data_IF_056197577345
#
_entry.id   IF_056197577345
#
_cell.length_a   1.000
_cell.length_b   1.000
_cell.length_c   1.000
_cell.angle_alpha   90.00
_cell.angle_beta   90.00
_cell.angle_gamma   90.00
#
_symmetry.space_group_name_H-M   'P 1'
#
loop_
_entity.id
_entity.type
_entity.pdbx_description
1 polymer ?
#
# COMPACT_ATOMS: atom_id res chain seq x y z
N UNK A 1 43.78 26.01 12.19
CA UNK A 1 44.75 24.95 11.46
C UNK A 1 43.81 23.90 11.14
N UNK A 2 42.85 23.69 12.57
CA UNK A 2 41.88 22.52 12.86
C UNK A 2 40.96 22.60 11.38
N UNK A 3 40.42 23.93 10.64
CA UNK A 3 39.58 23.91 9.69
C UNK A 3 40.43 23.15 8.66
N UNK A 4 41.76 23.21 8.08
CA UNK A 4 42.31 22.88 7.27
C UNK A 4 42.70 21.13 6.95
N UNK A 5 42.85 20.45 8.39
CA UNK A 5 42.66 19.32 8.72
C UNK A 5 41.67 18.73 8.14
N UNK A 6 39.87 19.30 8.92
CA UNK A 6 39.05 18.61 8.80
C UNK A 6 38.58 18.15 7.13
N UNK A 7 38.65 19.84 6.22
CA UNK A 7 38.75 19.71 4.81
C UNK A 7 39.67 18.58 3.97
N UNK A 8 40.78 18.11 4.32
CA UNK A 8 41.41 17.18 3.97
C UNK A 8 40.86 15.72 4.69
N UNK A 9 40.73 15.61 5.28
CA UNK A 9 40.08 14.29 5.72
C UNK A 9 38.37 13.76 5.04
N UNK A 10 37.76 15.39 5.19
CA UNK A 10 36.04 15.28 3.90
C UNK A 10 36.47 14.85 2.47
N UNK A 11 37.54 15.71 2.13
CA UNK A 11 38.20 15.70 0.98
C UNK A 11 38.45 14.10 0.34
N UNK A 12 39.73 13.47 1.53
CA UNK A 12 40.36 11.99 1.25
C UNK A 12 38.99 10.88 1.59
N UNK A 13 38.01 11.35 2.51
CA UNK A 13 37.02 10.24 2.35
C UNK A 13 35.95 10.24 1.04
N UNK A 14 35.64 11.36 0.23
CA UNK A 14 35.47 11.64 -0.85
C UNK A 14 35.73 10.79 -2.02
N UNK A 15 37.04 11.22 -1.57
CA UNK A 15 38.10 10.79 -3.32
C UNK A 15 38.19 9.16 -2.54
N UNK A 16 37.97 8.18 -1.49
CA UNK A 16 38.10 7.13 -1.37
C UNK A 16 36.83 6.10 -1.39
N UNK A 17 35.65 7.08 -1.47
CA UNK A 17 34.34 7.00 -1.70
C UNK A 17 34.22 6.98 -2.94
N UNK A 18 34.94 7.58 -4.41
CA UNK A 18 34.94 7.38 -5.53
C UNK A 18 35.28 6.22 -6.41
N UNK A 19 36.28 5.35 -5.33
CA UNK A 19 37.22 4.44 -6.14
C UNK A 19 36.36 3.31 -6.13
N UNK A 20 35.58 2.95 -5.00
CA UNK A 20 34.91 1.97 -4.54
C UNK A 20 33.71 1.26 -5.63
N UNK A 21 34.05 0.25 -5.64
CA UNK A 21 33.09 -0.32 -6.61
C UNK A 21 31.78 -0.49 -6.23
N UNK A 22 30.42 -0.56 -6.94
CA UNK A 22 28.90 -0.03 -6.50
C UNK A 22 28.92 -1.22 -5.43
N UNK A 23 29.37 -2.74 -5.56
CA UNK A 23 29.14 -3.63 -4.12
C UNK A 23 29.74 -3.03 -2.74
N UNK A 24 30.67 -2.28 -2.70
CA UNK A 24 30.96 -2.08 -1.76
C UNK A 24 30.99 -0.69 -1.04
N UNK A 25 29.76 0.12 -1.72
CA UNK A 25 28.78 1.20 -1.67
C UNK A 25 27.86 0.23 -1.04
N UNK A 26 27.09 -0.23 -1.70
CA UNK A 26 26.13 -1.27 -0.82
C UNK A 26 26.47 -2.06 0.23
N UNK A 27 27.67 -2.26 0.78
CA UNK A 27 27.96 -3.24 2.17
C UNK A 27 28.50 -2.72 3.07
N UNK A 28 29.02 -1.38 3.13
CA UNK A 28 29.64 -0.47 4.23
C UNK A 28 29.18 1.00 3.91
N UNK A 29 28.30 1.74 3.21
CA UNK A 29 27.74 2.78 3.64
C UNK A 29 26.74 2.58 4.07
N UNK A 30 25.83 3.56 5.71
CA UNK A 30 24.78 3.40 5.77
C UNK A 30 24.07 4.07 5.45
N UNK A 31 22.69 3.98 4.27
CA UNK A 31 22.21 4.83 3.16
C UNK A 31 21.03 4.38 3.58
N UNK A 32 19.82 4.78 4.37
CA UNK A 32 18.26 5.19 4.80
C UNK A 32 17.51 5.11 3.77
N UNK A 33 18.11 6.41 2.78
CA UNK A 33 17.46 6.35 2.08
C UNK A 33 17.86 5.05 0.84
N UNK A 34 18.53 4.75 0.08
CA UNK A 34 18.62 3.42 -0.70
C UNK A 34 17.94 2.15 0.47
N UNK A 35 18.37 1.97 1.53
CA UNK A 35 17.67 0.79 2.59
C UNK A 35 16.14 1.04 2.33
N UNK A 36 15.20 1.78 2.03
CA UNK A 36 13.76 1.50 1.22
C UNK A 36 13.23 1.02 0.14
N UNK A 37 14.46 1.02 -0.77
CA UNK A 37 14.40 0.80 -1.60
C UNK A 37 14.49 -1.14 -2.33
N UNK A 38 15.67 -1.37 -1.10
CA UNK A 38 15.58 -2.36 -1.38
C UNK A 38 14.94 -3.49 -1.01
N UNK A 39 14.18 -2.88 0.48
CA UNK A 39 12.77 -3.24 1.03
C UNK A 39 11.81 -3.39 0.21
N UNK A 40 11.30 -2.24 -0.21
CA UNK A 40 10.62 -2.68 -1.40
C UNK A 40 10.11 -3.60 -2.30
N UNK A 41 12.00 -4.10 -3.17
CA UNK A 41 12.40 -4.70 -4.30
C UNK A 41 12.05 -6.47 -3.01
N UNK A 42 12.73 -6.38 -1.80
CA UNK A 42 12.05 -7.54 -1.23
C UNK A 42 10.86 -8.04 -1.43
N UNK A 43 9.89 -6.85 -0.93
CA UNK A 43 8.75 -7.20 -1.01
C UNK A 43 7.66 -7.45 -2.33
N UNK A 44 8.27 -7.14 -3.36
CA UNK A 44 7.96 -7.59 -4.76
C UNK A 44 8.56 -8.78 -4.62
N UNK A 45 9.48 -9.12 -4.44
CA UNK A 45 9.69 -10.26 -5.15
C UNK A 45 9.31 -11.38 -4.34
N UNK A 46 8.96 -11.09 -2.56
CA UNK A 46 8.10 -12.07 -2.15
C UNK A 46 6.52 -12.06 -2.85
N UNK A 47 6.14 -10.99 -2.95
CA UNK A 47 4.84 -10.71 -4.17
C UNK A 47 4.79 -11.64 -5.49
N UNK A 48 5.86 -11.65 -6.04
CA UNK A 48 6.17 -12.52 -7.26
C UNK A 48 6.20 -13.76 -7.26
N UNK A 49 6.34 -14.04 -5.75
CA UNK A 49 7.05 -15.79 -5.09
C UNK A 49 5.87 -15.85 -4.81
N UNK A 50 4.64 -15.79 -3.81
CA UNK A 50 3.72 -15.59 -3.55
C UNK A 50 2.72 -16.40 -5.03
N UNK A 51 2.45 -15.42 -5.70
CA UNK A 51 2.19 -15.83 -7.23
C UNK A 51 2.69 -16.62 -8.04
N UNK A 52 3.53 -16.59 -8.23
CA UNK A 52 4.07 -18.20 -8.77
C UNK A 52 3.69 -19.54 -7.82
N UNK A 53 4.35 -19.52 -6.41
CA UNK A 53 3.26 -20.75 -5.64
C UNK A 53 1.98 -20.72 -6.10
N UNK A 54 1.42 -19.45 -6.20
CA UNK A 54 -0.53 -19.69 -6.34
C UNK A 54 -0.99 -20.19 -8.16
N UNK A 55 -0.06 -19.97 -9.24
CA UNK A 55 -0.17 -20.16 -10.59
C UNK A 55 0.43 -20.80 -11.42
N UNK A 56 1.66 -20.72 -11.22
CA UNK A 56 3.04 -21.03 -11.81
C UNK A 56 3.60 -22.53 -11.25
N UNK A 57 3.73 -22.80 -10.11
CA UNK A 57 4.75 -23.47 -9.45
C UNK A 57 3.48 -24.82 -9.53
N UNK A 58 2.34 -24.63 -9.59
CA UNK A 58 1.81 -26.09 -9.34
C UNK A 58 1.53 -26.78 -11.08
N UNK A 59 2.59 -25.65 -11.92
CA UNK A 59 2.05 -26.57 -13.12
C UNK A 59 3.50 -27.14 -13.74
N UNK A 60 4.44 -27.13 -12.64
CA UNK A 60 5.92 -27.34 -12.88
C UNK A 60 6.08 -28.44 -11.81
N UNK A 61 6.19 -29.84 -13.19
CA UNK A 61 6.25 -31.48 -12.63
C UNK A 61 7.67 -31.34 -11.61
N UNK A 62 9.01 -30.44 -11.83
CA UNK A 62 9.90 -30.54 -10.68
C UNK A 62 9.78 -30.37 -9.87
N UNK A 63 9.25 -28.81 -9.99
CA UNK A 63 8.93 -28.24 -8.68
C UNK A 63 7.70 -29.02 -7.71
N UNK A 64 6.91 -29.25 -8.52
CA UNK A 64 5.79 -29.88 -7.37
C UNK A 64 6.29 -31.67 -6.75
N UNK A 65 7.34 -32.14 -7.28
CA UNK A 65 8.30 -33.02 -7.07
C UNK A 65 9.32 -33.04 -5.59
N UNK A 66 9.87 -31.43 -5.64
CA UNK A 66 10.70 -30.97 -4.97
C UNK A 66 9.59 -30.89 -3.35
N UNK A 67 8.58 -30.29 -3.46
CA UNK A 67 7.63 -30.01 -3.00
C UNK A 67 6.94 -30.82 -2.04
N UNK A 68 6.63 -31.95 -2.74
CA UNK A 68 6.14 -33.31 -2.30
C UNK A 68 6.95 -34.17 -1.48
N UNK A 69 8.33 -33.71 -1.77
CA UNK A 69 9.81 -34.07 -0.85
C UNK A 69 9.56 -33.96 0.30
N UNK A 70 9.09 -32.92 0.89
CA UNK A 70 8.54 -31.70 2.65
C UNK A 70 7.84 -32.56 2.78
N UNK A 71 8.07 -32.98 4.21
CA UNK A 71 7.33 -33.93 4.87
C UNK A 71 5.85 -33.79 5.20
N UNK A 72 5.46 -32.76 5.54
CA UNK A 72 3.76 -31.73 5.64
C UNK A 72 3.26 -32.02 3.87
N UNK A 73 3.81 -32.38 3.24
CA UNK A 73 3.35 -32.08 1.52
C UNK A 73 3.10 -33.33 1.02
N UNK A 74 4.06 -34.06 1.73
CA UNK A 74 3.51 -36.14 1.62
C UNK A 74 1.85 -36.39 1.84
N UNK A 75 1.47 -35.96 2.58
CA UNK A 75 0.33 -36.31 3.47
C UNK A 75 -1.33 -35.34 2.37
N UNK A 76 -1.21 -35.49 1.29
CA UNK A 76 -2.83 -34.59 0.36
C UNK A 76 -3.12 -33.30 0.99
N UNK A 77 -2.29 -32.38 1.58
CA UNK A 77 -2.33 -30.81 2.15
C UNK A 77 -1.76 -30.46 0.77
N UNK A 78 -2.30 -29.59 0.18
CA UNK A 78 -1.75 -28.83 -1.12
C UNK A 78 -1.04 -27.39 -0.38
N UNK A 79 0.50 -28.02 -0.89
CA UNK A 79 1.35 -26.60 -0.62
C UNK A 79 1.11 -25.94 -1.41
N UNK A 80 0.78 -25.58 -2.74
CA UNK A 80 0.35 -24.70 -3.61
C UNK A 80 -0.91 -24.43 -3.94
N UNK A 81 -0.91 -23.16 -4.95
CA UNK A 81 -2.19 -22.58 -4.05
C UNK A 81 -2.39 -21.54 -3.78
N UNK A 82 -3.42 -21.53 -3.23
CA UNK A 82 -3.69 -20.60 -1.41
C UNK A 82 -2.84 -20.52 -0.23
N UNK A 83 -2.79 -21.59 -0.25
CA UNK A 83 -1.94 -22.31 1.00
C UNK A 83 -0.84 -21.66 0.66
N UNK A 84 -0.24 -21.91 -0.37
CA UNK A 84 1.36 -21.61 -0.96
C UNK A 84 1.27 -20.06 -0.82
N UNK A 85 0.50 -18.75 -1.05
CA UNK A 85 0.55 -17.80 -0.93
C UNK A 85 0.51 -17.52 0.61
N UNK A 86 -0.01 -18.25 1.27
CA UNK A 86 -0.35 -18.05 2.70
C UNK A 86 1.38 -18.22 3.77
N UNK A 87 1.68 -19.09 2.95
CA UNK A 87 2.65 -19.51 3.44
C UNK A 87 4.35 -18.65 3.23
N UNK A 88 4.00 -17.99 1.65
CA UNK A 88 5.03 -17.04 1.44
C UNK A 88 5.05 -15.77 1.78
N UNK A 89 3.70 -15.24 2.12
CA UNK A 89 3.24 -14.40 3.01
C UNK A 89 3.54 -14.38 4.29
N UNK A 90 3.15 -15.61 5.13
CA UNK A 90 4.16 -15.61 6.33
C UNK A 90 5.33 -15.35 6.51
N UNK A 91 5.95 -15.88 5.45
CA UNK A 91 7.61 -15.49 5.84
C UNK A 91 8.05 -13.87 5.16
N UNK A 92 7.11 -13.63 4.88
CA UNK A 92 7.52 -12.24 4.01
C UNK A 92 7.05 -11.14 5.46
N UNK A 93 5.98 -11.69 6.47
CA UNK A 93 5.19 -10.94 7.36
C UNK A 93 6.64 -10.91 8.74
N UNK A 94 6.70 -12.34 8.79
CA UNK A 94 7.89 -12.72 10.11
C UNK A 94 9.13 -12.19 10.05
N UNK A 95 10.00 -11.76 8.43
CA UNK A 95 11.15 -11.02 8.03
C UNK A 95 10.45 -9.86 8.46
N UNK A 96 9.49 -8.63 7.97
CA UNK A 96 9.47 -7.62 8.64
C UNK A 96 8.77 -7.40 9.75
N UNK A 97 8.39 -8.19 10.46
CA UNK A 97 7.76 -8.23 12.01
C UNK A 97 9.37 -8.44 12.98
N UNK A 98 10.43 -9.25 12.11
CA UNK A 98 11.81 -9.21 13.08
C UNK A 98 12.40 -7.57 12.84
N UNK A 99 12.01 -6.87 11.91
CA UNK A 99 13.07 -5.52 11.12
C UNK A 99 11.76 -4.71 12.45
N UNK A 100 11.10 -4.98 12.44
CA UNK A 100 10.35 -3.94 13.50
C UNK A 100 10.45 -3.90 14.24
N UNK A 101 10.74 -5.24 15.13
CA UNK A 101 11.08 -5.47 16.36
C UNK A 101 12.79 -4.84 16.95
N UNK A 102 13.61 -5.34 15.84
CA UNK A 102 15.12 -4.67 15.85
C UNK A 102 14.87 -3.04 15.58
N UNK A 103 14.19 -2.15 14.77
CA UNK A 103 14.58 -1.24 13.91
C UNK A 103 13.45 -0.20 15.22
N UNK A 104 12.21 0.02 16.24
CA UNK A 104 11.39 0.42 16.67
C UNK A 104 12.31 1.38 17.66
N UNK A 105 11.78 2.92 18.01
CA UNK A 105 12.49 3.60 19.24
C UNK A 105 14.14 4.25 18.38
N UNK A 106 14.39 3.84 16.71
CA UNK A 106 15.76 4.46 15.92
C UNK A 106 15.30 6.07 15.84
N UNK A 107 16.18 6.75 16.62
CA UNK A 107 15.59 8.21 16.13
C UNK A 107 17.37 8.93 15.66
N UNK A 108 18.26 8.27 15.53
CA UNK A 108 19.17 8.86 15.14
C UNK A 108 20.33 8.40 14.35
N UNK A 109 20.82 9.17 13.15
CA UNK A 109 21.85 8.20 12.71
C UNK A 109 22.77 7.58 12.97
N UNK A 110 23.99 6.97 12.34
CA UNK A 110 25.10 6.18 12.60
C UNK A 110 25.15 4.87 14.14
N UNK A 111 23.84 5.18 14.76
CA UNK A 111 23.60 4.07 16.02
C UNK A 111 23.84 3.19 15.32
N UNK A 112 23.76 1.62 16.14
CA UNK A 112 23.76 0.59 15.89
C UNK A 112 22.31 0.60 14.94
N UNK A 113 20.92 0.51 15.71
CA UNK A 113 20.14 0.12 14.80
C UNK A 113 19.77 0.84 13.71
N UNK A 114 20.29 2.06 13.43
CA UNK A 114 20.67 2.43 11.72
C UNK A 114 21.48 1.34 11.32
N UNK A 115 22.69 1.33 11.68
CA UNK A 115 23.48 0.08 11.28
C UNK A 115 22.79 -1.24 10.31
N UNK A 116 22.15 -1.38 11.52
CA UNK A 116 21.31 -3.28 11.08
C UNK A 116 20.41 -2.55 10.31
N UNK A 117 19.36 -1.11 10.05
CA UNK A 117 18.20 -0.78 9.23
C UNK A 117 18.90 -1.11 7.82
N UNK A 118 20.17 0.03 7.58
CA UNK A 118 20.57 0.40 6.60
C UNK A 118 21.66 -0.43 5.57
N UNK A 119 22.05 -1.54 6.90
CA UNK A 119 23.71 -2.19 5.73
C UNK A 119 23.38 -4.13 6.61
N UNK A 120 24.35 -4.38 6.74
CA UNK A 120 24.10 -6.25 7.09
C UNK A 120 23.17 -6.85 6.28
N UNK A 121 23.54 -6.34 4.82
CA UNK A 121 22.31 -7.27 3.71
C UNK A 121 22.75 -8.90 3.76
N UNK A 122 23.87 -9.20 3.69
CA UNK A 122 23.96 -10.35 3.31
C UNK A 122 23.15 -11.35 4.53
N UNK A 123 23.37 -11.06 5.75
CA UNK A 123 22.59 -11.74 6.70
C UNK A 123 21.14 -11.61 6.54
N UNK A 124 20.13 -10.25 6.43
CA UNK A 124 19.44 -9.98 6.28
C UNK A 124 18.80 -11.01 4.88
N UNK A 125 19.49 -10.54 3.92
CA UNK A 125 18.78 -12.05 2.90
C UNK A 125 18.66 -13.32 3.46
N UNK A 126 19.89 -13.67 3.87
CA UNK A 126 19.67 -15.27 4.42
C UNK A 126 18.60 -15.31 5.43
N UNK A 127 18.43 -14.36 6.31
CA UNK A 127 17.46 -14.53 7.13
C UNK A 127 15.98 -14.19 6.14
N UNK A 128 15.72 -13.78 5.28
CA UNK A 128 14.32 -13.35 4.39
C UNK A 128 14.18 -15.08 3.61
N UNK A 129 15.27 -15.29 2.96
CA UNK A 129 15.32 -16.53 2.47
C UNK A 129 14.47 -17.85 2.86
N UNK A 130 15.64 -17.99 4.49
CA UNK A 130 15.31 -18.78 5.90
C UNK A 130 13.48 -18.99 6.46
N UNK A 131 13.36 -17.73 6.37
CA UNK A 131 11.88 -17.40 6.72
C UNK A 131 10.70 -17.49 5.72
N UNK A 132 11.13 -17.08 4.63
CA UNK A 132 9.96 -17.97 3.46
C UNK A 132 10.40 -19.29 3.07
N UNK A 133 11.38 -19.77 3.14
CA UNK A 133 10.88 -21.58 3.60
C UNK A 133 10.49 -22.50 4.61
N UNK A 134 10.87 -21.57 5.40
CA UNK A 134 10.32 -22.48 6.96
C UNK A 134 8.69 -22.48 7.29
N UNK A 135 8.09 -21.86 6.90
CA UNK A 135 6.78 -21.79 6.49
C UNK A 135 5.79 -23.11 5.40
N UNK A 136 6.74 -23.41 4.58
CA UNK A 136 6.41 -24.64 4.09
C UNK A 136 6.49 -25.68 4.73
N UNK A 137 7.23 -26.23 5.85
CA UNK A 137 7.49 -27.16 6.93
C UNK A 137 6.62 -26.50 7.86
N UNK A 138 5.76 -25.59 8.14
CA UNK A 138 4.39 -26.09 9.14
C UNK A 138 3.47 -26.42 8.34
N UNK A 139 2.22 -26.69 9.54
CA UNK A 139 1.43 -27.70 9.61
C UNK A 139 0.47 -27.02 8.74
N UNK A 140 -0.98 -27.32 8.18
CA UNK A 140 -1.91 -26.79 7.50
C UNK A 140 -2.98 -25.84 8.85
N UNK A 141 -2.78 -26.64 10.46
CA UNK A 141 -3.59 -25.45 11.09
C UNK A 141 -3.07 -24.61 11.40
N UNK A 142 -1.60 -24.20 11.51
CA UNK A 142 -0.84 -22.98 11.67
C UNK A 142 -1.04 -21.92 10.37
N UNK A 143 -0.94 -22.94 9.42
CA UNK A 143 -1.50 -21.65 8.13
C UNK A 143 -2.68 -21.24 7.92
N UNK A 144 -3.24 -22.55 8.35
CA UNK A 144 -5.39 -21.15 8.25
C UNK A 144 -5.31 -20.81 9.51
N UNK A 145 -4.26 -20.72 10.85
CA UNK A 145 -4.97 -19.79 11.61
C UNK A 145 -3.92 -18.15 10.90
N UNK A 146 -3.12 -18.42 10.57
CA UNK A 146 -2.24 -17.35 9.53
C UNK A 146 -3.12 -16.57 9.07
N UNK A 147 -3.69 -17.31 7.66
CA UNK A 147 -4.75 -16.97 7.11
C UNK A 147 -5.97 -16.07 7.84
N UNK A 148 -6.74 -16.45 9.31
CA UNK A 148 -7.14 -15.51 10.08
C UNK A 148 -6.60 -14.27 10.53
N UNK A 149 -5.61 -14.27 11.02
CA UNK A 149 -4.81 -13.11 11.39
C UNK A 149 -4.30 -12.31 10.36
N UNK A 150 -4.11 -12.35 9.23
CA UNK A 150 -3.98 -12.03 7.99
C UNK A 150 -5.12 -11.14 7.59
N UNK A 151 -6.51 -11.73 7.52
CA UNK A 151 -7.71 -11.14 7.22
C UNK A 151 -8.12 -9.87 7.96
N UNK A 152 -7.18 -9.99 9.37
CA UNK A 152 -7.47 -8.80 10.64
C UNK A 152 -6.22 -7.19 10.35
N UNK A 153 -5.15 -8.39 9.83
CA UNK A 153 -4.18 -7.64 9.38
C UNK A 153 -3.81 -6.72 8.66
N UNK A 154 -4.81 -7.27 7.49
CA UNK A 154 -4.73 -6.47 6.04
C UNK A 154 -6.12 -5.42 6.35
N UNK A 155 -6.96 -5.44 7.07
CA UNK A 155 -7.93 -4.07 7.63
C UNK A 155 -7.08 -3.36 8.15
N UNK A 156 -6.11 -3.53 9.10
CA UNK A 156 -5.25 -2.63 9.92
C UNK A 156 -4.28 -2.12 8.45
N UNK A 157 -3.61 -2.76 7.74
CA UNK A 157 -3.38 -2.15 6.92
C UNK A 157 -3.89 -1.04 5.84
N UNK A 158 -5.02 -1.30 5.65
CA UNK A 158 -6.24 -0.61 4.55
C UNK A 158 -6.44 1.00 5.75
N UNK A 159 -6.69 0.53 7.01
CA UNK A 159 -6.87 2.10 7.61
C UNK A 159 -5.78 3.02 7.38
N UNK A 160 -4.25 2.33 7.77
CA UNK A 160 -3.10 2.94 7.78
C UNK A 160 -2.49 3.55 6.49
N UNK A 161 -2.85 2.83 5.32
CA UNK A 161 -3.05 3.51 4.23
C UNK A 161 -4.13 4.69 3.74
N UNK A 162 -4.84 4.29 4.25
CA UNK A 162 -6.31 4.78 3.80
C UNK A 162 -5.99 6.56 4.76
N UNK A 163 -5.52 6.58 5.98
CA UNK A 163 -5.18 7.83 6.43
C UNK A 163 -3.74 8.60 6.18
N UNK A 164 -3.02 7.84 5.39
CA UNK A 164 -1.92 7.92 5.00
C UNK A 164 -2.06 8.91 3.09
N UNK A 165 -3.02 8.48 2.31
CA UNK A 165 -3.74 8.72 1.37
C UNK A 165 -3.91 10.01 1.86
N UNK A 166 -5.34 10.27 2.96
CA UNK A 166 -5.74 11.38 3.10
C UNK A 166 -5.16 12.54 3.38
N UNK A 167 -4.04 12.16 4.47
CA UNK A 167 -3.11 12.83 4.91
C UNK A 167 -2.31 13.67 4.08
N UNK A 168 -1.74 13.01 3.12
CA UNK A 168 -1.15 13.49 1.48
C UNK A 168 -1.73 14.33 0.86
N UNK A 169 -3.31 13.96 0.33
CA UNK A 169 -4.26 14.60 -0.09
C UNK A 169 -4.17 16.50 0.52
N UNK A 170 -4.26 16.67 1.74
CA UNK A 170 -4.85 17.35 2.74
C UNK A 170 -3.31 17.98 2.66
N UNK A 171 -2.42 17.33 2.58
CA UNK A 171 -1.07 18.22 2.42
C UNK A 171 -0.65 18.46 0.69
N UNK A 172 -1.07 18.08 -0.06
CA UNK A 172 -0.85 18.61 -1.06
C UNK A 172 -1.98 19.54 -1.30
N UNK A 173 -2.93 19.82 -0.19
CA UNK A 173 -4.01 21.39 -0.52
C UNK A 173 -3.39 22.10 0.02
N UNK A 174 -2.34 22.31 1.39
CA UNK A 174 -2.16 23.12 2.39
C UNK A 174 -0.80 23.86 1.22
N UNK A 175 -0.16 22.98 0.62
CA UNK A 175 1.08 22.89 0.12
C UNK A 175 0.66 23.57 -1.36
N UNK A 176 -0.25 23.90 -1.58
CA UNK A 176 -0.78 24.48 -3.16
C UNK A 176 -1.39 25.46 -3.15
N UNK A 177 -2.05 25.94 -1.33
CA UNK A 177 -2.65 27.17 -1.38
C UNK A 177 -1.57 28.10 -0.72
N UNK A 178 -0.15 29.13 -1.56
CA UNK A 178 0.68 29.34 -0.99
C UNK A 178 -0.01 30.94 -0.43
N UNK A 179 0.52 31.15 0.80
CA UNK A 179 0.61 32.67 1.98
C UNK A 179 0.79 33.64 0.40
N UNK A 180 -0.97 33.96 0.11
CA UNK A 180 -0.74 35.35 -0.53
C UNK A 180 0.11 35.99 -1.26
N UNK A 181 0.78 35.58 -2.33
CA UNK A 181 1.28 36.62 -3.62
C UNK A 181 1.44 36.05 -4.88
N UNK A 182 0.95 34.69 -5.76
CA UNK A 182 1.28 34.32 -6.78
C UNK A 182 0.51 33.90 -7.16
N UNK A 183 -0.73 33.95 -8.59
CA UNK A 183 -1.60 34.52 -9.10
C UNK A 183 -1.55 32.96 -10.20
N UNK A 184 -0.31 32.96 -10.77
CA UNK A 184 0.28 31.50 -11.27
C UNK A 184 -0.05 29.85 -10.88
N UNK A 185 0.46 30.39 -9.59
CA UNK A 185 -0.02 29.10 -8.66
C UNK A 185 -1.56 28.87 -8.27
N UNK A 186 -2.29 30.01 -8.44
CA UNK A 186 -4.24 30.03 -7.74
C UNK A 186 -4.56 29.16 -9.08
N UNK A 187 -4.01 29.71 -10.42
CA UNK A 187 -4.57 28.85 -11.53
C UNK A 187 -4.15 27.82 -11.81
N UNK A 188 -3.33 27.07 -11.00
CA UNK A 188 -2.86 25.91 -11.53
C UNK A 188 -3.71 25.00 -10.05
N UNK A 189 -3.68 25.53 -9.49
CA UNK A 189 -4.93 24.71 -8.11
C UNK A 189 -6.12 24.27 -8.91
N UNK A 190 -6.36 25.34 -9.42
CA UNK A 190 -8.11 25.64 -9.99
C UNK A 190 -8.28 24.77 -10.83
N UNK A 191 -6.96 24.66 -12.33
CA UNK A 191 -7.20 23.78 -13.15
C UNK A 191 -6.87 22.63 -12.62
N UNK A 192 -6.05 21.82 -11.33
CA UNK A 192 -6.26 20.72 -11.32
C UNK A 192 -7.48 20.24 -10.73
N UNK A 193 -8.09 21.60 -9.30
CA UNK A 193 -9.34 21.26 -8.79
C UNK A 193 -10.47 20.75 -10.08
N UNK A 194 -10.77 21.10 -11.29
CA UNK A 194 -11.65 20.92 -12.54
C UNK A 194 -11.22 20.38 -12.90
N UNK A 195 -9.98 19.92 -13.20
CA UNK A 195 -10.22 18.66 -14.21
C UNK A 195 -9.82 17.14 -13.16
N UNK A 196 -10.14 17.31 -12.05
CA UNK A 196 -10.51 15.86 -11.26
C UNK A 196 -12.04 15.64 -11.07
N UNK A 197 -12.33 17.06 -10.70
CA UNK A 197 -13.79 17.10 -10.62
C UNK A 197 -14.13 15.88 -12.62
N UNK A 198 -13.73 16.78 -13.40
CA UNK A 198 -14.22 16.34 -14.80
C UNK A 198 -13.80 15.10 -14.86
N UNK A 199 -12.71 14.13 -14.26
CA UNK A 199 -12.53 12.98 -14.58
C UNK A 199 -13.68 11.92 -13.55
N UNK A 200 -13.52 12.90 -12.07
CA UNK A 200 -14.73 12.09 -11.70
C UNK A 200 -15.82 11.94 -12.20
N UNK A 201 -16.74 12.86 -12.40
CA UNK A 201 -17.72 12.80 -13.31
C UNK A 201 -17.37 11.81 -14.62
N UNK A 202 -16.70 11.67 -15.49
CA UNK A 202 -16.79 10.70 -16.55
C UNK A 202 -16.59 9.42 -16.17
N UNK A 203 -15.93 9.25 -14.52
CA UNK A 203 -15.80 7.85 -14.23
C UNK A 203 -17.04 7.34 -13.64
N UNK A 204 -17.53 8.07 -13.16
CA UNK A 204 -19.56 7.68 -12.45
C UNK A 204 -20.00 7.09 -13.85
N UNK A 205 -19.88 8.27 -14.56
CA UNK A 205 -20.82 8.11 -16.25
C UNK A 205 -20.63 6.52 -16.66
N UNK A 206 -19.51 6.58 -17.02
CA UNK A 206 -18.35 5.14 -17.66
C UNK A 206 -19.26 3.83 -16.56
N UNK A 207 -18.86 4.33 -15.45
CA UNK A 207 -19.47 3.04 -14.27
C UNK A 207 -20.77 2.61 -14.89
N UNK A 208 -22.02 3.81 -14.74
CA UNK A 208 -23.26 3.45 -15.32
C UNK A 208 -23.68 3.10 -16.94
N UNK A 209 -22.65 3.32 -17.62
CA UNK A 209 -22.77 2.54 -18.94
C UNK A 209 -21.95 1.06 -19.06
N UNK A 210 -21.18 1.04 -18.23
CA UNK A 210 -20.37 -0.17 -18.44
C UNK A 210 -20.97 -1.16 -17.30
N UNK A 211 -21.33 -0.97 -16.00
CA UNK A 211 -21.86 -2.13 -15.15
C UNK A 211 -22.87 -1.78 -14.72
N UNK A 212 -23.94 -0.68 -14.88
CA UNK A 212 -24.99 -0.61 -14.67
C UNK A 212 -26.22 -0.51 -15.64
N UNK A 213 -26.02 -1.49 -17.21
CA UNK A 213 -26.60 -0.93 -18.43
C UNK A 213 -28.25 -1.37 -18.08
N UNK A 214 -28.94 -2.10 -17.11
CA UNK A 214 -30.22 -2.59 -16.71
C UNK A 214 -30.87 -2.39 -15.51
N UNK A 215 -31.81 -2.01 -15.45
CA UNK A 215 -32.69 -2.04 -14.33
C UNK A 215 -32.39 -2.37 -13.09
N UNK A 216 -32.13 -4.35 -13.30
CA UNK A 216 -31.85 -5.67 -12.35
C UNK A 216 -30.69 -4.98 -12.27
N UNK A 217 -29.87 -4.29 -12.41
CA UNK A 217 -28.34 -4.17 -11.45
C UNK A 217 -28.28 -3.33 -10.42
N UNK A 218 -29.11 -3.85 -9.54
CA UNK A 218 -29.82 -2.74 -8.54
C UNK A 218 -28.73 -2.42 -7.41
N UNK A 219 -27.59 -3.39 -7.09
CA UNK A 219 -26.59 -3.62 -6.20
C UNK A 219 -25.21 -1.99 -7.04
N UNK A 220 -24.97 -2.74 -8.39
CA UNK A 220 -23.89 -1.77 -8.95
C UNK A 220 -24.85 -0.12 -8.95
N UNK A 221 -26.55 -0.04 -9.42
CA UNK A 221 -26.72 1.04 -8.93
C UNK A 221 -27.08 1.33 -7.90
N UNK A 222 -26.60 1.11 -7.19
CA UNK A 222 -26.37 1.51 -5.21
C UNK A 222 -24.68 2.14 -5.08
N UNK A 223 -24.22 1.16 -5.03
CA UNK A 223 -22.62 1.36 -5.42
C UNK A 223 -22.45 2.87 -6.00
N UNK A 224 -22.49 2.52 -7.45
CA UNK A 224 -22.43 4.03 -8.05
C UNK A 224 -23.18 5.49 -7.71
N UNK A 225 -24.62 4.90 -7.28
CA UNK A 225 -25.44 6.62 -6.50
C UNK A 225 -25.12 6.64 -5.55
N UNK A 226 -24.91 6.10 -4.12
CA UNK A 226 -24.28 6.08 -3.05
C UNK A 226 -23.05 7.06 -3.03
N UNK A 227 -21.79 6.40 -3.69
CA UNK A 227 -20.46 6.73 -4.17
C UNK A 227 -20.96 8.54 -4.63
N UNK A 228 -21.70 9.08 -5.70
CA UNK A 228 -21.75 9.99 -6.27
C UNK A 228 -22.77 11.07 -4.93
N UNK A 229 -23.59 10.22 -3.88
CA UNK A 229 -23.79 11.14 -2.45
C UNK A 229 -22.78 11.28 -1.79
N UNK A 230 -22.00 10.50 -1.63
CA UNK A 230 -20.59 10.70 -0.82
C UNK A 230 -19.51 11.91 -1.43
N UNK A 231 -19.44 11.93 -3.03
CA UNK A 231 -18.93 13.00 -3.46
C UNK A 231 -19.43 14.37 -2.80
N UNK A 232 -20.52 14.46 -3.14
CA UNK A 232 -21.55 15.73 -3.26
C UNK A 232 -21.60 15.94 -1.31
N UNK A 233 -21.41 15.08 -0.45
CA UNK A 233 -21.51 15.13 0.77
C UNK A 233 -19.90 15.95 1.33
N UNK A 234 -18.74 15.45 0.54
CA UNK A 234 -17.66 15.76 1.16
C UNK A 234 -16.66 16.87 0.51
N UNK A 235 -17.82 17.88 -0.76
CA UNK A 235 -17.76 18.96 -0.96
C UNK A 235 -18.77 19.80 -0.46
N UNK A 236 -19.96 19.55 -0.05
CA UNK A 236 -20.62 20.07 0.94
C UNK A 236 -19.97 20.65 2.33
N UNK A 237 -19.18 19.59 2.51
CA UNK A 237 -18.56 19.72 3.99
C UNK A 237 -17.18 20.33 3.71
N UNK A 238 -16.84 20.62 2.61
CA UNK A 238 -15.28 21.44 2.42
C UNK A 238 -15.48 22.72 2.55
N UNK A 239 -16.72 23.06 1.75
CA UNK A 239 -16.96 24.38 1.70
C UNK A 239 -17.89 25.41 2.51
N UNK A 240 -18.24 24.28 3.10
CA UNK A 240 -18.62 24.99 4.54
C UNK A 240 -18.17 26.14 5.29
N UNK A 241 -18.61 27.28 5.64
CA UNK A 241 -17.76 28.26 5.99
C UNK A 241 -17.18 28.73 6.91
N UNK A 242 -17.61 27.33 8.35
CA UNK A 242 -16.47 27.09 9.38
C UNK A 242 -15.34 26.30 9.21
N UNK A 243 -15.42 25.07 8.26
CA UNK A 243 -14.04 24.79 7.88
C UNK A 243 -13.20 25.42 6.90
N UNK A 244 -14.00 25.64 5.40
CA UNK A 244 -13.27 26.81 4.72
C UNK A 244 -12.26 26.09 3.66
N UNK A 245 -12.56 24.67 3.69
CA UNK A 245 -11.43 23.61 3.03
C UNK A 245 -11.04 23.56 1.77
N UNK A 246 -11.31 24.47 1.24
CA UNK A 246 -11.52 24.72 -0.44
C UNK A 246 -11.87 23.25 -1.27
N UNK A 247 -11.31 23.91 -2.88
CA UNK A 247 -12.27 22.22 -3.62
C UNK A 247 -11.07 21.58 -4.22
N UNK A 248 -10.25 21.86 -3.71
CA UNK A 248 -8.70 20.55 -4.52
C UNK A 248 -8.90 19.41 -3.62
N UNK A 249 -9.06 19.67 -2.28
CA UNK A 249 -9.06 18.54 -1.06
C UNK A 249 -10.64 17.52 -1.25
N UNK A 250 -11.33 17.74 -1.28
CA UNK A 250 -12.93 17.09 -2.10
C UNK A 250 -12.61 16.14 -3.44
N UNK A 251 -12.14 17.24 -4.32
CA UNK A 251 -12.10 16.96 -5.85
C UNK A 251 -10.93 16.23 -6.21
N UNK A 252 -9.70 16.12 -5.33
CA UNK A 252 -8.52 14.82 -5.21
C UNK A 252 -8.81 13.66 -4.42
N UNK A 253 -9.56 13.72 -3.12
CA UNK A 253 -10.38 12.82 -2.69
C UNK A 253 -11.04 12.05 -3.44
N UNK A 254 -12.17 13.06 -4.39
CA UNK A 254 -13.50 12.30 -5.17
C UNK A 254 -12.64 11.49 -6.06
N UNK A 255 -11.31 11.72 -6.36
CA UNK A 255 -10.76 10.42 -7.55
C UNK A 255 -10.45 8.99 -7.26
N UNK A 256 -10.03 9.64 -5.82
CA UNK A 256 -9.73 8.00 -5.18
C UNK A 256 -11.34 7.24 -4.70
N UNK A 257 -12.08 8.19 -4.37
CA UNK A 257 -13.68 7.27 -4.05
C UNK A 257 -13.96 6.72 -5.16
N UNK A 258 -13.80 7.13 -5.73
CA UNK A 258 -14.49 6.89 -7.41
C UNK A 258 -13.71 5.49 -7.95
N UNK A 259 -12.41 5.73 -7.72
CA UNK A 259 -11.42 4.71 -8.11
C UNK A 259 -11.81 3.17 -7.17
N UNK A 260 -12.14 3.55 -5.89
CA UNK A 260 -12.32 2.22 -5.52
C UNK A 260 -13.60 1.83 -5.29
N UNK A 261 -14.47 2.41 -5.97
CA UNK A 261 -15.88 2.12 -6.53
C UNK A 261 -15.83 1.32 -7.25
N UNK A 262 -15.15 1.54 -8.45
CA UNK A 262 -14.69 1.33 -9.52
C UNK A 262 -13.98 -0.23 -9.72
N UNK A 263 -13.03 -0.29 -8.65
CA UNK A 263 -12.58 -1.41 -7.39
C UNK A 263 -13.33 -2.24 -7.30
N UNK A 264 -14.15 -2.27 -6.49
CA UNK A 264 -15.03 -2.75 -6.18
C UNK A 264 -16.08 -3.71 -6.88
N UNK A 265 -16.90 -2.80 -7.96
CA UNK A 265 -17.79 -3.32 -8.95
C UNK A 265 -16.52 -4.27 -9.97
N UNK A 266 -15.66 -3.66 -10.27
CA UNK A 266 -14.68 -5.19 -10.76
C UNK A 266 -14.20 -6.02 -10.49
N UNK A 267 -14.52 -6.42 -9.11
CA UNK A 267 -14.09 -7.73 -7.84
C UNK A 267 -15.49 -8.44 -7.96
N UNK A 268 -16.36 -7.97 -8.22
CA UNK A 268 -17.80 -8.77 -8.57
C UNK A 268 -17.66 -9.62 -8.95
N UNK A 269 -17.87 -11.50 -8.93
CA UNK A 269 -17.52 -12.42 -9.77
C UNK A 269 -18.18 -12.26 -10.74
N UNK A 270 -18.13 -13.33 -11.85
CA UNK A 270 -18.88 -13.18 -13.28
C UNK A 270 -20.28 -13.11 -13.32
N UNK A 271 -21.25 -11.86 -13.12
CA UNK A 271 -22.25 -11.87 -12.74
C UNK A 271 -23.18 -11.05 -14.56
N UNK A 272 -24.19 -11.03 -14.71
CA UNK A 272 -25.15 -10.90 -15.60
C UNK A 272 -24.93 -9.35 -15.79
N UNK A 273 -24.23 -8.39 -14.64
CA UNK A 273 -24.17 -6.97 -14.99
C UNK A 273 -22.90 -6.31 -15.29
N UNK A 274 -22.14 -6.96 -16.20
CA UNK A 274 -21.07 -6.39 -16.70
C UNK A 274 -21.61 -6.21 -18.39
N UNK A 275 -21.04 -5.49 -19.06
CA UNK A 275 -21.20 -5.28 -20.88
C UNK A 275 -19.86 -5.88 -21.25
N UNK A 276 -19.77 -7.31 -21.53
CA UNK A 276 -19.30 -8.13 -22.33
C UNK A 276 -18.90 -7.36 -24.03
N UNK A 277 -17.44 -7.21 -23.80
CA UNK A 277 -16.92 -6.89 -25.69
C UNK A 277 -16.95 -7.90 -26.21
N UNK A 278 -17.63 -7.61 -27.41
CA UNK A 278 -17.26 -8.69 -28.66
C UNK A 278 -16.44 -9.55 -29.32
N UNK A 279 -15.28 -9.28 -28.29
CA UNK A 279 -13.90 -10.00 -28.78
C UNK A 279 -13.09 -10.45 -27.39
N UNK A 280 -13.25 -11.65 -28.40
CA UNK A 280 -12.64 -13.12 -27.60
C UNK A 280 -11.16 -13.53 -27.20
N UNK A 281 -10.59 -12.82 -28.37
CA UNK A 281 -8.71 -12.99 -28.47
C UNK A 281 -8.08 -11.37 -27.87
N UNK A 282 -8.44 -10.33 -27.17
CA UNK A 282 -7.51 -9.07 -26.45
C UNK A 282 -7.76 -9.24 -25.53
N UNK A 283 -8.59 -10.22 -24.82
CA UNK A 283 -9.24 -10.33 -23.57
C UNK A 283 -7.83 -10.88 -22.46
N UNK A 284 -6.86 -11.95 -23.01
CA UNK A 284 -5.65 -12.49 -22.20
C UNK A 284 -4.55 -11.31 -21.63
N UNK A 285 -4.03 -10.68 -22.83
CA UNK A 285 -3.18 -9.44 -22.21
C UNK A 285 -3.68 -8.60 -21.80
N UNK A 286 -4.46 -7.70 -21.54
CA UNK A 286 -5.31 -6.78 -20.38
C UNK A 286 -5.69 -7.41 -19.28
N UNK A 287 -5.50 -8.89 -19.17
CA UNK A 287 -5.78 -9.34 -17.37
C UNK A 287 -4.60 -9.58 -16.82
N UNK A 288 -3.38 -10.32 -17.64
CA UNK A 288 -1.47 -9.92 -17.25
C UNK A 288 -1.74 -8.73 -17.13
N UNK A 289 -1.74 -7.54 -18.30
CA UNK A 289 -1.35 -5.93 -17.96
C UNK A 289 -2.07 -5.70 -16.56
N UNK A 290 -3.81 -5.87 -16.11
CA UNK A 290 -4.36 -5.59 -14.99
C UNK A 290 -3.49 -5.87 -13.89
N UNK A 291 -2.74 -7.50 -13.38
CA UNK A 291 -2.08 -8.07 -12.60
C UNK A 291 -1.19 -7.40 -12.49
N UNK A 292 -0.29 -7.22 -13.28
CA UNK A 292 1.00 -6.86 -13.47
C UNK A 292 0.81 -5.23 -12.33
N UNK A 293 -0.17 -4.38 -12.85
CA UNK A 293 -0.18 -3.04 -12.46
C UNK A 293 -0.90 -3.22 -11.08
N UNK A 294 -1.79 -4.12 -10.56
CA UNK A 294 -2.16 -4.37 -9.21
C UNK A 294 -1.22 -4.77 -8.33
N UNK A 295 -0.35 -5.54 -8.83
CA UNK A 295 0.81 -5.78 -7.93
C UNK A 295 2.06 -4.88 -7.95
N UNK A 296 2.25 -4.03 -8.99
CA UNK A 296 2.80 -2.43 -8.61
C UNK A 296 2.60 -1.45 -7.65
N UNK A 297 1.26 -1.51 -7.43
CA UNK A 297 0.29 -0.39 -7.07
C UNK A 297 0.22 -0.95 -5.36
N UNK A 298 0.46 -2.23 -5.14
CA UNK A 298 0.55 -2.60 -3.58
C UNK A 298 1.94 -2.27 -3.43
N UNK A 299 2.83 -2.54 -4.16
CA UNK A 299 4.19 -2.28 -3.30
C UNK A 299 4.54 -0.37 -3.22
N UNK A 300 3.92 0.10 -4.08
CA UNK A 300 3.46 1.60 -4.38
C UNK A 300 2.85 1.91 -3.20
N UNK A 301 1.89 1.44 -2.69
CA UNK A 301 1.38 1.74 -1.49
C UNK A 301 1.71 1.25 -0.36
N UNK A 302 2.36 0.43 -0.21
CA UNK A 302 2.97 0.15 1.07
C UNK A 302 4.38 0.62 0.91
N UNK A 303 5.01 1.11 0.27
CA UNK A 303 6.38 1.77 0.20
C UNK A 303 6.09 3.11 0.66
N UNK A 304 4.67 4.02 0.15
CA UNK A 304 4.61 5.24 0.29
C UNK A 304 4.07 5.56 1.82
N UNK A 305 2.83 4.45 1.81
CA UNK A 305 2.71 4.70 3.46
C UNK A 305 3.64 4.17 4.44
N UNK A 306 4.77 3.74 3.80
CA UNK A 306 5.57 3.08 5.09
C UNK A 306 6.94 4.21 5.64
N UNK A 307 6.78 5.45 4.12
CA UNK A 307 7.62 6.54 4.62
C UNK A 307 6.88 7.23 5.22
N UNK A 308 5.60 7.32 5.02
CA UNK A 308 4.51 8.87 5.58
C UNK A 308 4.39 8.55 7.47
N UNK A 309 5.47 8.08 7.81
CA UNK A 309 5.81 8.08 9.49
C UNK A 309 5.18 9.18 10.07
N UNK A 310 5.46 10.19 9.46
CA UNK A 310 5.42 11.93 10.69
C UNK A 310 4.14 12.28 10.66
N UNK A 311 2.71 11.21 10.04
CA UNK A 311 0.85 11.33 10.01
C UNK A 311 1.43 10.63 11.30
N UNK A 312 1.97 9.64 11.70
CA UNK A 312 1.40 8.97 13.11
C UNK A 312 2.67 9.11 14.28
N UNK A 313 3.96 9.71 14.03
CA UNK A 313 4.45 10.37 15.41
C UNK A 313 3.93 11.28 15.78
N UNK A 314 3.09 11.18 17.09
CA UNK A 314 2.74 12.73 17.99
C UNK A 314 3.97 13.53 17.54
N UNK A 315 3.04 15.00 16.92
CA UNK A 315 4.18 16.05 16.15
C UNK A 315 4.11 16.81 17.88
N UNK A 316 5.44 16.79 18.28
CA UNK A 316 6.32 17.85 18.88
C UNK A 316 6.80 18.33 17.70
N UNK A 317 6.75 19.51 17.09
CA UNK A 317 7.66 20.27 16.47
C UNK A 317 8.91 21.06 16.94
N UNK A 318 9.40 19.76 17.26
CA UNK A 318 10.60 20.02 17.46
C UNK A 318 11.78 20.23 16.28
N UNK A 319 12.53 20.81 15.77
CA UNK A 319 13.50 21.35 14.24
C UNK A 319 14.05 19.65 14.42
N UNK A 320 13.86 19.28 13.22
CA UNK A 320 14.48 17.87 13.14
C UNK A 320 15.89 18.23 12.72
N UNK A 321 16.66 17.81 13.79
CA UNK A 321 18.36 17.86 13.81
C UNK A 321 19.12 16.77 12.54
N UNK A 322 20.09 17.80 12.27
CA UNK A 322 20.76 17.00 10.52
C UNK A 322 21.26 15.38 11.46
N UNK A 323 21.52 14.72 12.05
CA UNK A 323 21.41 13.26 12.74
C UNK A 323 20.03 12.77 12.84
N UNK A 324 19.16 13.12 12.77
CA UNK A 324 17.93 12.69 12.85
C UNK A 324 17.50 11.09 11.54
N UNK A 325 17.03 10.31 11.58
CA UNK A 325 16.33 9.65 10.75
C UNK A 325 15.49 10.01 9.60
N UNK A 326 15.45 9.82 8.79
CA UNK A 326 14.62 10.73 7.25
C UNK A 326 13.27 10.07 7.83
N UNK A 327 12.51 9.01 8.42
CA UNK A 327 11.59 8.01 8.89
C UNK A 327 11.34 7.40 9.52
N UNK A 328 10.40 7.05 10.36
CA UNK A 328 10.60 5.84 11.64
C UNK A 328 10.77 4.62 11.04
N UNK A 329 11.88 4.14 11.13
CA UNK A 329 12.08 2.73 10.46
C UNK A 329 11.18 1.30 11.03
N UNK A 330 11.33 1.57 12.38
CA UNK A 330 9.88 0.94 12.78
C UNK A 330 8.36 0.75 12.59
N UNK A 331 7.62 2.07 11.79
CA UNK A 331 6.21 2.12 11.33
C UNK A 331 6.66 1.95 9.70
N UNK A 332 7.89 2.06 9.00
CA UNK A 332 8.17 1.42 8.04
C UNK A 332 7.88 -0.20 8.00
N UNK A 333 8.69 -0.92 8.77
CA UNK A 333 8.73 -2.20 9.07
C UNK A 333 7.63 -2.65 9.47
N UNK A 334 6.41 -2.18 9.75
CA UNK A 334 5.25 -2.47 10.44
C UNK A 334 4.29 -2.36 9.08
N UNK A 335 4.18 -1.17 8.16
CA UNK A 335 3.24 -1.12 7.43
C UNK A 335 4.14 -2.57 6.51
N UNK A 336 5.34 -2.32 6.26
CA UNK A 336 5.41 -3.53 5.34
C UNK A 336 4.89 -5.28 5.95
N UNK A 337 5.12 -5.31 7.00
CA UNK A 337 4.32 -6.70 7.83
C UNK A 337 3.08 -6.44 7.53
N UNK A 338 2.27 -5.41 7.64
CA UNK A 338 0.69 -5.65 7.94
C UNK A 338 0.37 -5.78 5.84
N UNK A 339 0.91 -5.06 5.15
CA UNK A 339 1.43 -5.14 4.39
C UNK A 339 1.27 -6.27 3.03
N UNK A 340 2.38 -7.50 4.06
CA UNK A 340 2.62 -9.00 3.63
C UNK A 340 0.88 -9.86 3.87
N UNK A 341 0.27 -9.34 4.67
CA UNK A 341 -1.03 -9.98 5.38
C UNK A 341 -1.67 -9.31 4.05
N UNK A 342 -2.08 -8.14 3.59
CA UNK A 342 -2.90 -7.47 2.87
C UNK A 342 -2.77 -8.24 1.05
N UNK A 343 -1.25 -8.41 0.79
CA UNK A 343 -1.21 -9.01 -0.63
C UNK A 343 -1.61 -10.80 -0.56
N UNK A 344 -1.58 -11.12 0.62
CA UNK A 344 -2.16 -12.44 0.97
C UNK A 344 -3.33 -12.73 0.51
N UNK A 345 -4.51 -11.87 1.32
CA UNK A 345 -5.88 -11.77 0.81
C UNK A 345 -5.84 -11.47 -0.60
N UNK A 346 -5.43 -10.64 -1.15
CA UNK A 346 -5.55 -9.80 -2.42
C UNK A 346 -5.49 -11.55 -3.93
N UNK A 347 -4.22 -12.00 -3.18
CA UNK A 347 -4.23 -13.31 -4.43
C UNK A 347 -4.82 -14.37 -3.82
N UNK A 348 -5.43 -14.28 -2.71
CA UNK A 348 -6.54 -15.75 -2.16
C UNK A 348 -7.81 -14.80 -2.34
N UNK A 349 -8.07 -13.54 -3.21
CA UNK A 349 -9.34 -13.13 -3.25
C UNK A 349 -10.44 -13.33 -2.34
N UNK A 350 -9.65 -13.31 -0.78
CA UNK A 350 -10.22 -13.20 0.59
C UNK A 350 -11.05 -14.21 1.03
N UNK A 351 -10.65 -15.61 0.52
CA UNK A 351 -11.24 -16.23 0.42
C UNK A 351 -10.30 -17.58 0.03
N UNK A 352 -10.17 -18.69 1.62
CA UNK A 352 -9.19 -19.74 0.96
C UNK A 352 -9.73 -20.86 0.33
N UNK A 353 -11.14 -20.45 0.54
CA UNK A 353 -12.10 -22.17 0.02
C UNK A 353 -12.36 -21.87 -1.46
N UNK A 354 -12.15 -20.75 -2.29
CA UNK A 354 -12.56 -20.58 -3.35
C UNK A 354 -10.96 -20.36 -4.27
N UNK A 355 -10.65 -21.21 -5.49
CA UNK A 355 -9.28 -21.14 -6.48
C UNK A 355 -9.71 -19.40 -7.32
N UNK A 356 -8.92 -18.74 -7.27
CA UNK A 356 -8.95 -17.37 -8.23
C UNK A 356 -8.08 -17.74 -9.65
N UNK A 357 -8.85 -17.31 -10.38
CA UNK A 357 -8.27 -17.42 -11.84
C UNK A 357 -7.25 -16.90 -12.58
N UNK A 358 -6.19 -17.82 -13.14
CA UNK A 358 -5.04 -16.78 -13.47
C UNK A 358 -4.65 -15.51 -13.65
N UNK A 359 -3.97 -14.72 -13.31
CA UNK A 359 -3.43 -13.09 -13.38
C UNK A 359 -4.82 -12.63 -13.01
N UNK A 360 -5.61 -13.16 -12.06
CA UNK A 360 -6.77 -12.04 -10.90
C UNK A 360 -6.13 -11.69 -10.11
N UNK A 361 -6.43 -10.75 -9.49
CA UNK A 361 -6.57 -10.48 -8.08
C UNK A 361 -7.51 -9.41 -7.42
N UNK A 362 -7.81 -10.05 -6.26
CA UNK A 362 -9.36 -9.34 -5.37
C UNK A 362 -10.09 -9.56 -6.18
N UNK A 363 -10.97 -10.79 -6.61
CA UNK A 363 -12.20 -11.35 -7.40
C UNK A 363 -13.07 -11.99 -6.00
N UNK A 364 -13.63 -11.42 -5.87
CA UNK A 364 -15.38 -12.83 -5.40
C UNK A 364 -16.09 -11.29 -4.58
N UNK A 365 -16.84 -11.72 -3.84
CA UNK A 365 -18.26 -10.91 -3.09
C UNK A 365 -17.29 -10.48 -2.12
N UNK A 366 -16.57 -10.87 -1.19
CA UNK A 366 -15.32 -10.67 -0.14
C UNK A 366 -14.71 -9.33 -0.44
N UNK A 367 -14.01 -9.31 -2.01
CA UNK A 367 -13.34 -8.45 -2.19
C UNK A 367 -14.22 -7.03 -2.20
N UNK A 368 -15.21 -7.52 -2.67
CA UNK A 368 -16.32 -6.14 -3.61
C UNK A 368 -16.71 -5.40 -2.31
N UNK A 369 -17.12 -6.22 -1.08
CA UNK A 369 -17.40 -5.40 -0.11
C UNK A 369 -16.96 -4.85 0.89
N UNK A 370 -14.92 -5.64 0.72
CA UNK A 370 -13.84 -4.87 1.35
C UNK A 370 -13.45 -3.53 1.24
N UNK A 371 -13.64 -3.46 -0.66
CA UNK A 371 -13.80 -2.35 -1.02
C UNK A 371 -14.16 -1.07 -1.20
N UNK A 372 -15.72 -1.47 -1.06
CA UNK A 372 -17.22 -0.77 -0.65
C UNK A 372 -16.67 -0.39 0.85
N UNK A 373 -16.51 -0.99 1.89
CA UNK A 373 -16.28 -0.80 3.16
C UNK A 373 -15.24 0.47 3.51
N UNK A 374 -14.04 -0.04 2.76
CA UNK A 374 -13.07 0.94 2.66
C UNK A 374 -13.22 1.98 1.69
N UNK A 375 -14.21 2.47 1.11
CA UNK A 375 -14.45 3.65 0.13
C UNK A 375 -15.73 4.41 1.60
N UNK A 376 -16.77 3.97 2.10
CA UNK A 376 -16.90 4.12 3.18
C UNK A 376 -16.44 4.87 4.24
N UNK A 377 -15.11 4.05 4.56
CA UNK A 377 -14.49 4.57 6.22
C UNK A 377 -13.55 5.46 5.28
N UNK A 378 -12.89 5.96 3.75
CA UNK A 378 -12.22 6.91 3.50
C UNK A 378 -12.98 8.24 3.86
N UNK A 379 -14.23 8.50 3.12
CA UNK A 379 -14.82 9.35 3.46
C UNK A 379 -15.13 9.32 4.68
N UNK A 380 -15.69 8.70 5.96
CA UNK A 380 -15.56 9.25 6.78
C UNK A 380 -14.27 9.85 7.35
N UNK A 381 -13.34 9.13 7.66
CA UNK A 381 -11.93 9.60 7.84
C UNK A 381 -11.95 11.08 7.30
N UNK A 382 -11.88 10.87 6.18
CA UNK A 382 -11.72 12.33 5.18
C UNK A 382 -12.51 13.43 6.01
N UNK A 383 -13.90 13.49 5.86
CA UNK A 383 -14.79 14.16 6.91
C UNK A 383 -14.35 14.51 8.37
N UNK A 384 -13.88 13.47 8.87
CA UNK A 384 -13.31 13.52 10.29
C UNK A 384 -12.12 14.51 10.70
N UNK A 385 -11.03 13.98 9.94
CA UNK A 385 -9.82 15.11 9.16
C UNK A 385 -10.35 16.84 9.26
N UNK A 386 -11.30 17.01 8.90
CA UNK A 386 -11.93 18.00 8.35
C UNK A 386 -12.40 18.55 9.30
N UNK A 387 -13.64 18.01 10.05
CA UNK A 387 -14.40 18.63 11.30
C UNK A 387 -13.79 18.57 12.58
N UNK A 388 -12.86 18.06 12.79
CA UNK A 388 -12.13 17.81 14.08
C UNK A 388 -11.44 18.70 14.56
N UNK A 389 -10.74 19.45 13.92
CA UNK A 389 -10.05 20.93 14.17
C UNK A 389 -11.00 21.78 14.68
N UNK A 390 -12.21 21.70 13.78
CA UNK A 390 -13.09 23.16 13.74
C UNK A 390 -13.84 22.80 15.08
N UNK A 391 -14.09 21.68 16.10
CA UNK A 391 -14.63 21.47 17.27
C UNK A 391 -13.50 21.55 18.32
N UNK A 392 -12.52 21.27 18.23
CA UNK A 392 -11.56 21.37 19.30
C UNK A 392 -11.38 22.91 19.39
N UNK A 393 -11.02 24.04 18.48
CA UNK A 393 -10.70 24.98 18.64
C UNK A 393 -12.06 25.70 19.22
N UNK A 394 -13.54 25.51 18.84
CA UNK A 394 -14.51 25.76 19.45
C UNK A 394 -14.80 25.64 21.10
N UNK A 395 -14.24 24.21 21.65
CA UNK A 395 -14.29 23.72 22.98
C UNK A 395 -13.26 24.56 23.51
N UNK A 396 -12.10 25.36 23.01
CA UNK A 396 -11.55 25.75 23.69
C UNK A 396 -11.54 27.43 23.64
N UNK A 397 -12.50 27.80 22.71
CA UNK A 397 -12.92 29.25 22.53
C UNK A 397 -14.49 29.11 24.23
N UNK A 398 -14.46 28.00 24.41
CA UNK A 398 -15.75 27.95 25.64
C UNK A 398 -15.48 28.03 27.32
N UNK A 399 -13.87 27.91 27.34
CA UNK A 399 -13.44 27.65 28.67
C UNK A 399 -12.22 28.97 28.88
#
# INVERSE_FOLDING_TARGET
METRERNNSTNQQENALKDSSWYDHFKNVSNPLMARYVYALIFLVSNVLAWATRDELTRINSWTKFFKGLRECNIGITCLGPDGVLKVSMGCFLFFMVMFCSTTFTSKLNGVRDKWHSGWWSIKIVLWILLTIIPFLLPSKLIDLYGKAAHFGSGVFLIIQLISIVSFIIWINDCCIPKKNSNKCQFHVLLLSIGSYVICLAGIVFMYISYAPKPSCLLNIFFITWTLVLLQLMISVSLHSKINGGILSPALMGLYVVYLCWGAIRSEPEEACFRKPNTKSKTQWHTIISFVIGLLAIVYATFSTGIDSQCFQKSDKQEEEDDDVPYGYGFFHFVFATGAMYFAMLLNGWNSNHSMRKWTIDVGWTSTWVKVANEWLTVFVYLWMLIAPVINKRDTEST
#
